data_IF_294475183142
#
_entry.id   IF_294475183142
#
_cell.length_a   1.000
_cell.length_b   1.000
_cell.length_c   1.000
_cell.angle_alpha   90.00
_cell.angle_beta   90.00
_cell.angle_gamma   90.00
#
_symmetry.space_group_name_H-M   'P 1'
#
loop_
_entity.id
_entity.type
_entity.pdbx_description
1 polymer ?
#
# COMPACT_ATOMS: atom_id res chain seq x y z
N UNK A 1 9.91 -23.95 -2.61
CA UNK A 1 8.54 -23.19 -3.05
C UNK A 1 8.69 -21.26 -3.02
N UNK A 2 7.71 -21.73 -3.84
CA UNK A 2 8.02 -19.64 -4.06
C UNK A 2 6.59 -18.84 -3.68
N UNK A 3 7.53 -17.91 -2.69
CA UNK A 3 6.52 -16.88 -1.78
C UNK A 3 5.56 -15.73 -2.71
N UNK A 4 4.56 -16.21 -2.88
CA UNK A 4 4.26 -14.77 -3.41
C UNK A 4 3.73 -13.84 -2.41
N UNK A 5 3.59 -12.28 -2.93
CA UNK A 5 3.62 -11.21 -2.23
C UNK A 5 2.42 -10.22 -3.09
N UNK A 6 2.29 -9.27 -2.07
CA UNK A 6 1.32 -8.45 -2.66
C UNK A 6 1.51 -7.18 -1.69
N UNK A 7 1.66 -5.94 -2.54
CA UNK A 7 1.89 -4.57 -1.24
C UNK A 7 0.59 -3.92 -1.63
N UNK A 8 0.82 -3.37 -0.42
CA UNK A 8 -0.63 -2.58 -0.05
C UNK A 8 0.09 -0.96 0.43
N UNK A 9 -0.38 0.03 -0.48
CA UNK A 9 0.24 0.99 -0.23
C UNK A 9 -1.10 1.80 -0.41
N UNK A 10 -0.84 3.48 -0.15
CA UNK A 10 -1.49 4.58 -0.19
C UNK A 10 -1.31 5.50 1.21
N UNK A 11 -2.01 6.76 1.10
CA UNK A 11 -1.81 7.56 1.95
C UNK A 11 -2.46 7.02 3.43
N UNK A 12 -2.20 7.55 4.48
CA UNK A 12 -2.34 7.37 5.90
C UNK A 12 -3.92 7.59 5.88
N UNK A 13 -4.31 6.46 6.90
CA UNK A 13 -5.78 6.86 6.55
C UNK A 13 -6.64 6.03 5.96
N UNK A 14 -5.97 5.40 4.92
CA UNK A 14 -6.56 5.02 4.12
C UNK A 14 -7.40 3.06 4.36
N UNK A 15 -6.75 3.15 4.98
CA UNK A 15 -7.02 1.64 5.28
C UNK A 15 -6.29 0.77 5.13
N UNK A 16 -5.01 0.25 5.03
CA UNK A 16 -3.86 -0.73 4.62
C UNK A 16 -4.03 -2.00 5.76
N UNK A 17 -3.73 -1.15 6.73
CA UNK A 17 -3.61 -2.04 7.97
C UNK A 17 -4.94 -2.93 8.36
N UNK A 18 -6.11 -2.34 7.60
CA UNK A 18 -7.55 -3.29 8.01
C UNK A 18 -7.49 -4.25 6.71
N UNK A 19 -7.10 -3.65 5.48
CA UNK A 19 -7.03 -4.31 5.04
C UNK A 19 -6.68 -5.85 4.73
N UNK A 20 -5.23 -5.49 5.23
CA UNK A 20 -4.00 -6.68 5.45
C UNK A 20 -5.02 -7.28 6.69
N UNK A 21 -5.51 -6.78 7.33
CA UNK A 21 -6.22 -7.42 8.88
C UNK A 21 -7.07 -8.60 8.51
N UNK A 22 -7.91 -8.03 7.59
CA UNK A 22 -9.61 -8.70 6.73
C UNK A 22 -9.23 -9.67 6.42
N UNK A 23 -7.96 -9.84 5.42
CA UNK A 23 -7.35 -11.08 4.43
C UNK A 23 -6.58 -11.78 5.25
N UNK A 24 -6.01 -11.86 6.23
CA UNK A 24 -4.86 -12.20 6.94
C UNK A 24 -5.09 -13.37 7.68
N UNK A 25 -4.75 -14.59 7.74
CA UNK A 25 -4.96 -15.58 8.49
C UNK A 25 -4.00 -15.82 9.72
N UNK A 26 -2.86 -15.16 9.77
CA UNK A 26 -2.35 -14.58 10.69
C UNK A 26 -2.32 -13.29 11.44
N UNK A 27 -2.41 -12.88 12.81
CA UNK A 27 -2.40 -11.56 13.26
C UNK A 27 -1.64 -10.75 12.68
N UNK A 28 -1.82 -9.43 12.70
CA UNK A 28 -1.31 -8.44 11.58
C UNK A 28 -0.03 -8.42 12.19
N UNK A 29 1.02 -7.92 11.78
CA UNK A 29 2.62 -7.91 12.56
C UNK A 29 3.04 -6.22 11.94
N UNK A 30 3.51 -5.73 12.64
CA UNK A 30 3.96 -4.24 12.39
C UNK A 30 5.66 -4.54 12.42
N UNK A 31 6.24 -4.99 11.45
CA UNK A 31 7.65 -4.87 11.60
C UNK A 31 8.46 -3.78 11.33
N UNK A 32 9.46 -3.20 11.90
CA UNK A 32 10.22 -2.31 12.35
C UNK A 32 11.35 -2.09 11.56
N UNK A 33 11.78 -1.34 10.57
CA UNK A 33 13.00 -1.58 9.47
C UNK A 33 13.60 -0.47 10.15
N UNK A 34 15.36 -0.68 11.08
CA UNK A 34 15.82 0.39 11.18
C UNK A 34 16.28 1.33 9.33
N UNK A 35 16.42 2.19 9.54
CA UNK A 35 17.22 3.34 8.50
C UNK A 35 18.49 2.58 8.55
N UNK A 36 19.66 2.38 9.37
CA UNK A 36 20.68 1.37 8.95
C UNK A 36 20.56 0.40 7.95
N UNK A 37 19.50 0.05 8.35
CA UNK A 37 19.33 -1.56 7.94
C UNK A 37 18.89 -1.68 6.35
N UNK A 38 18.48 0.10 6.05
CA UNK A 38 18.54 -0.13 5.07
C UNK A 38 19.68 0.82 3.99
N UNK A 39 20.70 0.77 4.93
CA UNK A 39 21.86 1.43 4.51
C UNK A 39 21.67 3.05 3.80
N UNK A 40 20.83 3.73 4.48
CA UNK A 40 20.10 5.05 4.15
C UNK A 40 19.96 5.93 5.35
N UNK A 41 21.23 6.74 4.97
CA UNK A 41 21.65 8.08 5.97
C UNK A 41 21.87 7.52 7.55
N UNK A 42 23.23 7.29 7.59
CA UNK A 42 23.50 6.84 9.01
C UNK A 42 22.97 7.52 10.26
N UNK A 43 22.56 8.95 10.39
CA UNK A 43 22.58 9.55 11.21
C UNK A 43 21.04 9.80 11.59
N UNK A 44 20.32 9.12 10.84
CA UNK A 44 18.67 9.39 11.50
C UNK A 44 18.75 7.76 11.64
N UNK A 45 18.53 7.51 13.04
CA UNK A 45 17.78 6.26 13.77
C UNK A 45 16.49 6.33 13.65
N UNK A 46 15.91 6.09 12.34
CA UNK A 46 14.15 6.35 12.28
C UNK A 46 14.05 4.96 11.71
N UNK A 47 12.91 4.19 12.75
CA UNK A 47 12.28 2.57 12.33
C UNK A 47 11.19 3.02 11.96
N UNK A 48 10.88 2.38 10.70
CA UNK A 48 9.47 2.81 10.02
C UNK A 48 8.81 1.18 9.84
N UNK A 49 7.88 1.69 10.33
CA UNK A 49 6.89 0.61 10.57
C UNK A 49 5.80 0.53 9.68
N UNK A 50 5.74 -1.25 8.65
CA UNK A 50 5.53 -1.91 7.92
C UNK A 50 4.73 -2.88 8.67
N UNK A 51 3.41 -2.97 8.01
CA UNK A 51 2.73 -4.32 8.68
C UNK A 51 2.60 -5.36 7.72
N UNK A 52 2.59 -6.57 7.99
CA UNK A 52 2.81 -7.56 7.29
C UNK A 52 1.61 -8.79 8.11
N UNK A 53 1.17 -9.38 7.10
CA UNK A 53 -0.24 -10.68 7.19
C UNK A 53 0.34 -11.80 6.06
N UNK A 54 -0.19 -12.75 5.98
CA UNK A 54 -0.52 -13.80 5.33
C UNK A 54 -1.60 -14.68 5.18
N UNK A 55 -1.84 -14.91 3.34
CA UNK A 55 -2.99 -15.57 3.31
C UNK A 55 -2.68 -16.97 2.76
N UNK A 56 -3.08 -17.93 3.37
CA UNK A 56 -2.96 -19.38 2.55
C UNK A 56 -4.56 -19.60 1.84
N UNK A 57 -3.93 -19.88 0.74
CA UNK A 57 -5.10 -20.00 -0.70
C UNK A 57 -5.77 -21.68 -0.35
N UNK A 58 -6.44 -22.05 -1.03
CA UNK A 58 -7.08 -23.16 -1.14
C UNK A 58 -6.08 -24.12 -1.28
N UNK A 59 -5.31 -24.43 -2.56
CA UNK A 59 -4.40 -24.91 -3.29
C UNK A 59 -3.07 -24.91 -2.13
N UNK A 60 -2.93 -24.03 -1.02
CA UNK A 60 -2.03 -24.30 -0.14
C UNK A 60 -0.68 -23.37 -0.23
N UNK A 61 -0.88 -22.47 -1.14
CA UNK A 61 0.03 -21.45 -1.91
C UNK A 61 -0.25 -20.31 -0.92
N UNK A 62 0.74 -19.64 -0.25
CA UNK A 62 1.04 -19.06 0.74
C UNK A 62 1.26 -17.31 -0.27
N UNK A 63 0.24 -16.29 0.46
CA UNK A 63 0.54 -14.89 -0.22
C UNK A 63 0.94 -14.09 1.10
N UNK A 64 1.93 -13.74 0.80
CA UNK A 64 2.67 -12.14 1.98
C UNK A 64 2.14 -11.14 1.29
N UNK A 65 1.57 -10.61 2.89
CA UNK A 65 0.68 -9.24 2.82
C UNK A 65 1.82 -8.03 3.27
N UNK A 66 2.45 -7.03 2.56
CA UNK A 66 2.73 -5.85 2.89
C UNK A 66 2.36 -4.72 2.69
N UNK A 67 2.16 -3.75 4.05
CA UNK A 67 1.89 -2.47 3.98
C UNK A 67 3.09 -1.50 3.81
N UNK A 68 2.62 -0.74 2.88
CA UNK A 68 3.84 0.49 3.10
C UNK A 68 3.54 1.20 4.16
N UNK A 69 4.67 2.17 4.70
CA UNK A 69 4.61 3.37 5.41
C UNK A 69 3.40 4.17 4.93
N UNK A 70 2.19 4.56 5.44
CA UNK A 70 1.59 5.80 5.35
C UNK A 70 2.52 7.05 5.04
N UNK A 71 3.42 7.49 5.68
CA UNK A 71 4.17 8.91 5.41
C UNK A 71 5.33 8.95 4.44
N UNK A 72 4.93 10.19 3.91
CA UNK A 72 5.49 10.42 2.26
C UNK A 72 7.29 10.13 3.12
N UNK A 73 7.73 10.60 3.89
CA UNK A 73 8.97 10.64 4.29
C UNK A 73 9.90 9.14 4.61
N UNK A 74 8.88 8.37 4.32
CA UNK A 74 9.27 6.41 4.00
C UNK A 74 9.02 6.41 2.98
N UNK A 75 9.25 6.90 1.89
CA UNK A 75 8.83 6.72 0.78
C UNK A 75 9.82 6.33 -0.06
N UNK A 76 11.19 6.05 0.67
CA UNK A 76 12.53 5.03 -0.18
C UNK A 76 12.25 3.74 0.02
N UNK A 77 11.23 3.53 1.24
CA UNK A 77 11.09 1.99 1.25
C UNK A 77 10.22 1.36 -0.08
N UNK A 78 9.26 2.18 -0.16
CA UNK A 78 8.66 1.73 -1.22
C UNK A 78 8.80 0.63 -2.76
N UNK A 79 9.72 1.35 -3.28
CA UNK A 79 10.86 0.58 -4.26
C UNK A 79 11.06 -0.88 -4.11
N UNK A 80 11.78 -0.87 -2.69
CA UNK A 80 12.37 -2.08 -2.06
C UNK A 80 10.77 -3.17 -1.85
N UNK A 81 9.93 -2.83 -1.55
CA UNK A 81 9.05 -3.65 -0.71
C UNK A 81 8.64 -4.31 -2.13
N UNK A 82 8.43 -3.09 -2.92
CA UNK A 82 7.70 -3.61 -4.49
C UNK A 82 8.30 -4.50 -5.28
N UNK A 83 9.46 -4.66 -4.65
CA UNK A 83 10.66 -5.98 -5.74
C UNK A 83 10.10 -7.09 -5.22
N UNK A 84 9.53 -7.82 -6.55
CA UNK A 84 9.22 -9.27 -6.39
C UNK A 84 7.70 -9.43 -5.86
N UNK A 85 6.80 -8.24 -6.02
CA UNK A 85 5.83 -8.30 -5.97
C UNK A 85 4.53 -9.08 -7.22
N UNK A 86 3.51 -9.51 -6.69
CA UNK A 86 2.86 -10.25 -7.83
C UNK A 86 1.89 -8.97 -8.06
N UNK A 87 1.57 -8.13 -6.90
CA UNK A 87 0.78 -6.83 -7.56
C UNK A 87 0.87 -5.63 -6.28
N UNK A 88 0.41 -4.59 -7.01
CA UNK A 88 0.57 -3.54 -5.95
C UNK A 88 -0.88 -2.93 -6.10
N UNK A 89 -1.45 -2.89 -4.75
CA UNK A 89 -3.02 -2.51 -4.71
C UNK A 89 -3.01 -1.10 -3.88
N UNK A 90 -2.96 0.19 -4.37
CA UNK A 90 -3.04 0.96 -3.78
C UNK A 90 -4.51 1.64 -3.44
N UNK A 91 -4.35 2.23 -1.99
CA UNK A 91 -5.98 2.15 -1.61
C UNK A 91 -5.98 3.59 -1.30
N UNK A 92 -6.75 4.52 -1.96
CA UNK A 92 -7.36 5.67 -2.21
C UNK A 92 -8.54 5.67 -0.71
N UNK A 93 -7.79 6.89 0.23
CA UNK A 93 -9.42 7.23 1.13
C UNK A 93 -9.98 8.22 0.41
N UNK A 94 -12.02 7.98 -0.26
CA UNK A 94 -12.61 8.98 -0.59
C UNK A 94 -12.90 9.87 0.14
N UNK A 95 -12.61 9.94 1.66
CA UNK A 95 -13.06 10.98 2.36
C UNK A 95 -11.59 12.23 2.31
N UNK A 96 -10.74 12.12 1.77
CA UNK A 96 -9.94 12.81 2.16
C UNK A 96 -10.01 13.95 1.49
N UNK A 97 -9.35 15.26 1.95
CA UNK A 97 -9.86 16.37 1.30
C UNK A 97 -9.49 16.33 -0.19
N UNK A 98 -8.52 16.15 -0.87
CA UNK A 98 -8.55 15.81 -2.73
C UNK A 98 -7.67 14.33 -3.30
N UNK A 99 -9.36 13.13 -2.80
CA UNK A 99 -8.66 11.66 -2.95
C UNK A 99 -7.91 11.48 -4.69
N UNK A 100 -8.44 12.54 -5.65
CA UNK A 100 -8.04 11.96 -7.04
C UNK A 100 -6.51 12.54 -7.26
N UNK A 101 -6.48 14.21 -6.08
CA UNK A 101 -4.84 14.07 -6.45
C UNK A 101 -4.32 13.29 -5.59
N UNK A 102 -4.69 12.73 -4.76
CA UNK A 102 -3.54 11.20 -3.93
C UNK A 102 -3.65 9.72 -4.82
N UNK A 103 -4.63 10.22 -5.94
CA UNK A 103 -5.01 8.94 -6.89
C UNK A 103 -3.40 9.31 -7.69
N UNK A 104 -3.64 10.42 -8.69
CA UNK A 104 -2.38 10.65 -9.61
C UNK A 104 -1.25 10.52 -9.10
N UNK A 105 -1.05 11.07 -7.91
CA UNK A 105 0.25 11.28 -7.31
C UNK A 105 0.86 9.61 -6.75
N UNK A 106 0.10 8.49 -6.18
CA UNK A 106 0.73 7.31 -6.23
C UNK A 106 0.50 6.83 -7.20
N UNK A 107 -0.10 6.63 -8.37
CA UNK A 107 0.11 6.05 -9.34
C UNK A 107 0.84 6.84 -10.25
N UNK A 108 1.50 7.98 -10.32
CA UNK A 108 2.61 8.65 -10.81
C UNK A 108 3.83 7.92 -10.24
N UNK A 109 3.99 7.75 -9.10
CA UNK A 109 5.43 6.91 -7.85
C UNK A 109 5.60 5.80 -8.58
N UNK A 110 4.41 4.60 -8.19
CA UNK A 110 4.20 3.55 -8.67
C UNK A 110 4.67 3.03 -9.82
N UNK A 111 3.82 3.50 -10.93
CA UNK A 111 4.41 3.78 -12.29
C UNK A 111 5.97 3.93 -12.92
N UNK A 112 7.17 4.74 -12.21
CA UNK A 112 7.83 4.18 -12.28
C UNK A 112 8.76 3.13 -11.32
N UNK A 113 8.13 2.97 -10.09
CA UNK A 113 9.08 2.21 -9.08
C UNK A 113 8.62 0.75 -9.35
N UNK A 114 8.02 0.29 -9.41
CA UNK A 114 7.02 -0.83 -9.90
C UNK A 114 6.37 -1.03 -11.71
N UNK A 115 6.65 -2.46 -12.45
CA UNK A 115 6.37 -2.85 -13.64
C UNK A 115 5.27 -3.31 -13.53
N UNK A 116 5.06 -4.50 -12.39
CA UNK A 116 3.72 -4.77 -12.60
C UNK A 116 2.46 -4.95 -12.46
N UNK A 117 1.37 -5.60 -12.11
CA UNK A 117 -0.05 -5.42 -11.90
C UNK A 117 -0.16 -4.25 -10.43
N UNK A 118 -1.15 -3.24 -11.56
CA UNK A 118 -1.32 -1.80 -10.18
C UNK A 118 -2.64 -1.98 -10.07
N UNK A 119 -4.06 -2.26 -8.92
CA UNK A 119 -5.09 -2.01 -8.78
C UNK A 119 -5.22 -1.03 -8.05
N UNK A 120 -6.19 0.33 -8.20
CA UNK A 120 -6.55 1.17 -7.48
C UNK A 120 -8.06 0.35 -6.16
N UNK A 121 -8.17 0.55 -5.00
CA UNK A 121 -9.04 0.63 -4.68
C UNK A 121 -9.26 1.74 -3.94
N UNK A 122 -10.81 2.39 -3.96
CA UNK A 122 -11.33 3.24 -3.23
C UNK A 122 -12.12 2.98 -1.95
N UNK A 123 -11.38 3.18 -0.67
CA UNK A 123 -12.15 3.19 0.77
C UNK A 123 -13.04 4.19 1.07
N UNK A 124 -13.30 4.22 2.64
CA UNK A 124 -14.19 5.03 2.96
C UNK A 124 -15.14 5.88 2.46
N UNK A 125 -15.69 5.17 1.48
CA UNK A 125 -16.86 5.52 0.81
C UNK A 125 -18.09 6.00 1.36
N UNK A 126 -18.29 5.05 2.80
CA UNK A 126 -19.47 5.60 3.54
C UNK A 126 -19.23 6.88 4.46
N UNK A 127 -17.87 7.50 4.85
CA UNK A 127 -17.85 8.74 5.46
C UNK A 127 -17.57 9.89 4.54
N UNK A 128 -18.02 9.95 3.34
CA UNK A 128 -18.18 11.00 2.95
C UNK A 128 -19.64 10.63 1.57
N UNK A 129 -21.13 10.09 1.84
CA UNK A 129 -21.55 9.78 0.73
C UNK A 129 -21.89 10.73 0.26
N UNK A 130 -22.20 11.73 0.06
CA UNK A 130 -22.19 12.94 -1.06
C UNK A 130 -21.26 13.48 -1.66
N UNK A 131 -20.17 12.56 -1.80
CA UNK A 131 -18.69 12.76 -2.92
C UNK A 131 -19.29 11.97 -3.98
N UNK A 132 -19.42 12.13 -5.68
CA UNK A 132 -19.61 11.48 -6.57
C UNK A 132 -18.66 10.53 -6.82
N UNK A 133 -18.36 9.90 -6.89
CA UNK A 133 -17.51 8.22 -7.46
C UNK A 133 -16.98 8.51 -9.05
N UNK A 134 -17.97 9.24 -9.47
CA UNK A 134 -17.49 9.43 -10.76
C UNK A 134 -16.44 10.30 -11.27
N UNK A 135 -15.91 11.10 -10.17
CA UNK A 135 -14.67 11.32 -10.23
C UNK A 135 -13.50 10.99 -10.26
N UNK A 136 -13.62 9.75 -9.81
CA UNK A 136 -12.01 8.80 -10.66
C UNK A 136 -11.99 8.59 -11.59
N UNK A 137 -13.42 8.30 -11.96
CA UNK A 137 -13.47 7.91 -14.17
C UNK A 137 -13.34 8.56 -14.63
N UNK A 138 -13.78 9.99 -14.58
CA UNK A 138 -13.77 11.21 -15.34
C UNK A 138 -12.39 11.68 -15.05
N UNK A 139 -11.09 11.20 -14.36
CA UNK A 139 -9.86 11.25 -14.14
C UNK A 139 -9.28 10.38 -15.01
N UNK A 140 -9.84 9.45 -14.79
CA UNK A 140 -8.86 8.22 -15.72
C UNK A 140 -9.50 8.62 -17.38
N UNK A 141 -10.66 9.41 -17.66
CA UNK A 141 -10.83 9.31 -18.86
C UNK A 141 -9.69 10.82 -19.60
N UNK A 142 -9.44 11.57 -18.90
CA UNK A 142 -8.69 12.94 -18.93
C UNK A 142 -7.35 12.39 -19.76
#
# INVERSE_FOLDING_TARGET
MQRLKIVFSGPMGAGKTQAIATLSDISVVSTEVKNTDLHINAKALTTVGMDYGEMTLEDGVSIGLYGTPGQERFNFIWPILSQGAMGVIILIDHAAQDPVADLAHYLDIFSKIYQGNIVVGISQLDKMPERDFAIYRDWLAS
#
